data_IF_637859348620
#
_entry.id   IF_637859348620
#
_cell.length_a   1.000
_cell.length_b   1.000
_cell.length_c   1.000
_cell.angle_alpha   90.00
_cell.angle_beta   90.00
_cell.angle_gamma   90.00
#
_symmetry.space_group_name_H-M   'P 1'
#
loop_
_entity.id
_entity.type
_entity.pdbx_description
1 polymer ?
#
# COMPACT_ATOMS: atom_id res chain seq x y z
N UNK A 1 1.91 -25.59 -0.78
CA UNK A 1 1.31 -25.24 0.52
C UNK A 1 1.32 -23.92 -0.05
N UNK A 2 -0.22 -23.04 0.27
CA UNK A 2 -0.47 -21.85 0.32
C UNK A 2 -0.05 -20.90 0.87
N UNK A 3 0.77 -19.94 0.57
CA UNK A 3 1.54 -18.80 0.84
C UNK A 3 0.75 -18.03 1.69
N UNK A 4 1.04 -17.58 2.99
CA UNK A 4 0.19 -17.09 4.28
C UNK A 4 0.18 -15.66 3.67
N UNK A 5 -0.91 -14.98 3.71
CA UNK A 5 -1.62 -13.84 3.55
C UNK A 5 -1.38 -13.16 4.89
N UNK A 6 -1.25 -11.48 4.10
CA UNK A 6 -0.48 -10.28 5.37
C UNK A 6 -1.51 -9.02 4.87
N UNK A 7 -2.28 -8.55 5.58
CA UNK A 7 -3.17 -7.10 5.15
C UNK A 7 -2.38 -6.13 5.53
N UNK A 8 -1.87 -5.30 4.11
CA UNK A 8 -1.06 -4.20 4.83
C UNK A 8 -1.65 -2.70 4.68
N UNK A 9 -2.34 -2.31 5.78
CA UNK A 9 -3.12 -1.14 5.67
C UNK A 9 -2.71 0.22 5.20
N UNK A 10 -2.81 1.22 4.42
CA UNK A 10 -1.71 2.16 4.45
C UNK A 10 -3.17 3.84 4.48
N UNK A 11 -2.89 5.23 4.78
CA UNK A 11 -3.03 6.21 4.85
C UNK A 11 -2.65 7.31 4.48
N UNK A 12 -1.80 7.41 5.64
CA UNK A 12 -0.75 8.66 4.84
C UNK A 12 0.03 8.74 4.40
N UNK A 13 0.91 9.80 4.33
CA UNK A 13 2.25 10.06 3.75
C UNK A 13 3.39 9.26 4.52
N UNK A 14 3.92 9.20 5.94
CA UNK A 14 4.75 8.42 6.57
C UNK A 14 3.90 6.49 5.84
N UNK A 15 3.46 6.20 5.61
CA UNK A 15 2.88 4.91 5.37
C UNK A 15 3.36 4.02 3.97
N UNK A 16 3.31 5.08 2.75
CA UNK A 16 3.65 4.53 1.78
C UNK A 16 5.49 4.81 1.55
N UNK A 17 6.03 5.64 2.51
CA UNK A 17 7.80 5.14 2.60
C UNK A 17 7.98 3.96 3.83
N UNK A 18 6.77 3.53 4.63
CA UNK A 18 7.15 2.46 5.28
C UNK A 18 6.63 1.29 4.16
N UNK A 19 6.04 1.32 3.76
CA UNK A 19 5.10 0.23 2.67
C UNK A 19 6.18 -0.19 1.58
N UNK A 20 7.07 0.61 1.02
CA UNK A 20 7.78 0.40 -0.13
C UNK A 20 8.98 -0.49 0.35
N UNK A 21 9.45 -0.49 1.31
CA UNK A 21 10.52 -1.33 1.75
C UNK A 21 9.74 -2.96 2.55
N UNK A 22 8.71 -2.29 3.65
CA UNK A 22 8.41 -3.21 3.95
C UNK A 22 7.41 -4.62 3.03
N UNK A 23 7.05 -3.97 2.07
CA UNK A 23 6.25 -4.75 1.12
C UNK A 23 7.19 -5.17 0.22
N UNK A 24 8.13 -4.77 -0.23
CA UNK A 24 9.60 -5.49 -1.04
C UNK A 24 9.86 -7.02 -0.11
N UNK A 25 10.02 -6.71 0.80
CA UNK A 25 10.71 -8.36 1.82
C UNK A 25 9.26 -8.82 2.04
N UNK A 26 8.26 -8.36 2.29
CA UNK A 26 7.39 -9.41 2.71
C UNK A 26 6.78 -10.31 1.16
N UNK A 27 6.91 -9.70 -0.04
CA UNK A 27 5.93 -10.23 -1.20
C UNK A 27 6.99 -11.67 -1.28
N UNK A 28 7.81 -11.38 -1.03
CA UNK A 28 9.03 -12.69 -0.99
C UNK A 28 8.83 -14.40 -0.54
N UNK A 29 8.55 -13.98 0.85
CA UNK A 29 7.88 -15.19 1.39
C UNK A 29 6.10 -14.92 1.95
N UNK A 30 5.20 -14.37 1.68
CA UNK A 30 3.85 -13.64 2.04
C UNK A 30 3.36 -13.46 0.58
N UNK A 31 2.22 -13.32 0.55
CA UNK A 31 0.59 -13.05 -0.46
C UNK A 31 0.29 -11.80 0.47
N UNK A 32 1.28 -10.95 -0.04
CA UNK A 32 -0.21 -9.29 0.69
C UNK A 32 -0.58 -9.11 -0.09
N UNK A 33 -1.65 -8.18 0.72
CA UNK A 33 -2.89 -7.66 0.11
C UNK A 33 -2.68 -6.41 0.67
N UNK A 34 -2.87 -5.47 -0.15
CA UNK A 34 -2.74 -3.58 0.05
C UNK A 34 -3.88 -2.89 -0.18
N UNK A 35 -3.97 -2.07 1.37
CA UNK A 35 -5.36 -1.69 1.27
C UNK A 35 -5.08 -0.28 1.64
N UNK A 36 -5.46 0.86 0.73
CA UNK A 36 -5.19 2.03 0.81
C UNK A 36 -6.60 2.76 1.45
N UNK A 37 -6.64 3.65 2.35
CA UNK A 37 -8.11 3.95 3.29
C UNK A 37 -8.49 5.18 2.58
N UNK A 38 -7.99 5.64 1.36
CA UNK A 38 -8.13 6.94 0.91
C UNK A 38 -8.06 8.38 1.83
N UNK A 39 -7.37 7.86 2.61
CA UNK A 39 -6.97 9.45 3.15
C UNK A 39 -6.30 10.03 2.80
N UNK A 40 -5.65 11.31 2.24
CA UNK A 40 -4.89 11.90 1.20
C UNK A 40 -6.09 12.89 0.40
N UNK A 41 -6.55 14.23 0.11
CA UNK A 41 -7.39 14.98 -0.57
C UNK A 41 -6.61 15.09 -2.04
N UNK A 42 -5.70 14.80 -2.56
CA UNK A 42 -5.10 15.53 -3.72
C UNK A 42 -4.66 13.52 -4.56
N UNK A 43 -5.63 12.78 -5.01
CA UNK A 43 -5.79 11.53 -5.52
C UNK A 43 -4.24 11.61 -6.15
N UNK A 44 -4.48 12.18 -6.88
CA UNK A 44 -2.66 12.33 -7.80
C UNK A 44 -1.84 12.68 -7.06
N UNK A 45 -1.77 12.84 -5.97
CA UNK A 45 -0.31 12.64 -4.98
C UNK A 45 -0.41 11.48 -4.23
N UNK A 46 -1.05 10.55 -4.45
CA UNK A 46 -1.25 9.28 -3.78
C UNK A 46 -0.40 8.63 -4.96
N UNK A 47 -0.93 8.50 -6.16
CA UNK A 47 -0.95 8.06 -7.28
C UNK A 47 1.17 8.35 -7.77
N UNK A 48 1.14 9.33 -7.47
CA UNK A 48 2.56 9.67 -7.45
C UNK A 48 3.20 8.85 -7.14
N UNK A 49 3.29 8.63 -5.59
CA UNK A 49 4.28 7.79 -4.56
C UNK A 49 4.13 6.42 -4.28
N UNK A 50 3.09 5.69 -5.09
CA UNK A 50 3.15 4.29 -5.83
C UNK A 50 4.42 4.11 -6.77
N UNK A 51 3.86 5.38 -7.94
CA UNK A 51 4.68 4.92 -9.02
C UNK A 51 6.40 5.48 -8.51
N UNK A 52 6.76 6.55 -7.86
CA UNK A 52 7.94 6.76 -7.57
C UNK A 52 8.69 5.98 -6.39
N UNK A 53 8.12 5.55 -5.76
CA UNK A 53 8.87 4.42 -4.47
C UNK A 53 8.37 2.65 -5.15
N UNK A 54 8.28 2.30 -6.09
CA UNK A 54 8.05 1.29 -6.93
C UNK A 54 6.64 0.37 -6.27
N UNK A 55 5.86 1.34 -5.25
CA UNK A 55 5.33 0.16 -4.11
C UNK A 55 4.04 -0.18 -4.90
N UNK A 56 3.71 -1.52 -5.04
CA UNK A 56 2.48 -2.03 -6.02
C UNK A 56 1.22 -1.64 -5.51
N UNK A 57 0.31 -1.29 -6.89
CA UNK A 57 -0.99 -0.46 -6.62
C UNK A 57 -1.74 -1.37 -5.88
N UNK A 58 -2.77 -0.43 -4.28
CA UNK A 58 -3.34 -1.23 -4.04
C UNK A 58 -4.10 -2.48 -4.70
N UNK A 59 -4.14 -3.40 -3.87
CA UNK A 59 -5.74 -4.27 -4.23
C UNK A 59 -6.80 -3.78 -4.06
N UNK A 60 -7.30 -2.85 -2.69
CA UNK A 60 -8.33 -2.07 -2.38
C UNK A 60 -7.94 -0.76 -1.90
N UNK A 61 -8.85 0.06 -2.21
CA UNK A 61 -8.90 1.43 -2.08
C UNK A 61 -10.63 1.55 -1.70
N UNK A 62 -10.13 2.35 -0.19
CA UNK A 62 -11.18 2.35 0.52
C UNK A 62 -12.59 3.69 0.48
N UNK A 63 -11.65 4.81 -0.11
CA UNK A 63 -12.13 6.22 -0.28
C UNK A 63 -12.77 6.82 0.96
N UNK A 64 -12.77 6.21 2.29
CA UNK A 64 -12.89 6.55 3.63
C UNK A 64 -12.46 7.79 4.36
N UNK A 65 -11.26 8.08 3.73
CA UNK A 65 -10.18 8.98 4.61
C UNK A 65 -11.03 10.41 4.89
N UNK A 66 -11.52 10.66 6.25
CA UNK A 66 -11.89 11.93 5.99
C UNK A 66 -11.44 13.03 5.96
#
# INVERSE_FOLDING_TARGET
MSKRRILTVVGVRPNFIKCALVSEVLRRDLHEIIVHTGQHYDKQVSDVFFEELSIPSPDYSLGIGS
#
